data_IF_793239520618
#
_entry.id   IF_793239520618
#
_cell.length_a   1.000
_cell.length_b   1.000
_cell.length_c   1.000
_cell.angle_alpha   90.00
_cell.angle_beta   90.00
_cell.angle_gamma   90.00
#
_symmetry.space_group_name_H-M   'P 1'
#
loop_
_entity.id
_entity.type
_entity.pdbx_description
1 polymer ?
#
# COMPACT_ATOMS: atom_id res chain seq x y z
N UNK A 1 -12.81 8.25 -6.28
CA UNK A 1 -13.77 7.58 -6.21
C UNK A 1 -13.33 6.43 -7.22
N UNK A 2 -13.95 4.87 -7.22
CA UNK A 2 -13.31 4.07 -8.42
C UNK A 2 -14.82 4.25 -9.54
N UNK A 3 -14.13 4.34 -10.22
CA UNK A 3 -15.27 4.59 -12.27
C UNK A 3 -15.63 3.33 -12.57
N UNK A 4 -16.61 3.65 -12.96
CA UNK A 4 -17.14 2.83 -13.93
C UNK A 4 -16.40 2.00 -15.04
N UNK A 5 -16.89 1.31 -15.70
CA UNK A 5 -16.19 -0.08 -17.08
C UNK A 5 -16.37 1.00 -18.17
N UNK A 6 -17.20 1.34 -18.36
CA UNK A 6 -17.88 1.80 -19.93
C UNK A 6 -18.31 3.52 -19.32
N UNK A 7 -18.25 3.86 -20.87
CA UNK A 7 -18.05 5.50 -21.23
C UNK A 7 -17.07 5.78 -21.16
N UNK A 8 -16.96 7.07 -21.29
CA UNK A 8 -15.81 8.51 -21.05
C UNK A 8 -14.69 8.15 -20.18
N UNK A 9 -13.59 8.22 -19.72
CA UNK A 9 -12.93 7.84 -20.51
C UNK A 9 -12.42 6.89 -21.31
N UNK A 10 -12.95 5.51 -21.12
CA UNK A 10 -12.99 4.27 -21.92
C UNK A 10 -13.45 4.86 -23.45
N UNK A 11 -12.34 4.19 -24.79
CA UNK A 11 -11.68 2.93 -24.11
C UNK A 11 -10.23 3.81 -24.35
N UNK A 12 -10.23 5.12 -24.14
CA UNK A 12 -8.68 5.68 -23.91
C UNK A 12 -7.90 5.60 -22.58
N UNK A 13 -8.72 5.64 -21.63
CA UNK A 13 -7.77 4.84 -20.84
C UNK A 13 -7.55 3.46 -20.72
N UNK A 14 -6.66 2.80 -20.04
CA UNK A 14 -6.99 1.41 -19.64
C UNK A 14 -7.39 0.95 -19.16
N UNK A 15 -8.27 -0.36 -19.88
CA UNK A 15 -9.72 -0.37 -20.06
C UNK A 15 -9.24 -0.98 -18.04
N UNK A 16 -10.27 -0.94 -17.43
CA UNK A 16 -10.63 -1.64 -16.13
C UNK A 16 -10.71 -3.35 -16.07
N UNK A 17 -10.05 -4.02 -15.31
CA UNK A 17 -10.30 -5.09 -14.77
C UNK A 17 -10.85 -5.86 -13.44
N UNK A 18 -10.80 -7.22 -13.50
CA UNK A 18 -11.52 -7.48 -12.44
C UNK A 18 -9.91 -7.52 -11.01
N UNK A 19 -9.05 -7.07 -11.06
CA UNK A 19 -7.94 -6.91 -10.32
C UNK A 19 -7.37 -5.25 -9.95
N UNK A 20 -7.60 -4.58 -10.76
CA UNK A 20 -7.70 -2.82 -10.56
C UNK A 20 -8.59 -1.95 -11.62
N UNK A 21 -8.48 -0.94 -10.91
CA UNK A 21 -9.76 0.00 -11.69
C UNK A 21 -9.07 1.37 -11.28
N UNK A 22 -9.62 2.02 -12.15
CA UNK A 22 -9.07 3.99 -11.99
C UNK A 22 -9.64 4.05 -10.78
N UNK A 23 -9.24 4.81 -10.48
CA UNK A 23 -9.56 6.05 -9.25
C UNK A 23 -9.09 7.28 -9.91
N UNK A 24 -10.34 8.34 -9.77
CA UNK A 24 -11.08 9.61 -9.99
C UNK A 24 -11.76 10.76 -9.13
N UNK A 25 -11.19 11.55 -9.29
CA UNK A 25 -12.58 12.57 -8.49
C UNK A 25 -13.85 12.16 -8.83
N UNK A 26 -14.16 12.00 -9.93
CA UNK A 26 -15.68 12.00 -10.37
C UNK A 26 -16.01 9.98 -10.94
N UNK A 27 -16.87 9.57 -10.54
CA UNK A 27 -17.12 8.10 -10.95
C UNK A 27 -17.57 8.16 -12.54
N UNK A 28 -17.72 8.99 -12.92
CA UNK A 28 -18.56 9.08 -14.50
C UNK A 28 -18.30 10.26 -15.04
N UNK A 29 -17.98 10.38 -16.44
CA UNK A 29 -17.72 11.81 -16.79
C UNK A 29 -18.66 11.84 -18.91
N UNK A 30 -19.37 12.72 -18.63
CA UNK A 30 -19.97 13.03 -20.06
C UNK A 30 -21.54 13.81 -19.22
N UNK A 31 -22.36 13.47 -20.85
CA UNK A 31 -23.89 14.32 -20.96
C UNK A 31 -24.43 12.98 -19.28
N UNK A 32 -24.22 11.77 -19.15
CA UNK A 32 -24.86 11.46 -18.09
C UNK A 32 -24.58 11.86 -16.58
N UNK A 33 -23.17 12.33 -16.57
CA UNK A 33 -22.62 12.97 -15.34
C UNK A 33 -23.04 14.22 -14.63
N UNK A 34 -23.36 15.41 -16.16
CA UNK A 34 -22.78 16.98 -16.49
C UNK A 34 -21.27 16.72 -15.97
N UNK A 35 -20.78 16.27 -15.87
CA UNK A 35 -19.08 16.30 -15.42
C UNK A 35 -18.53 16.15 -16.78
N UNK A 36 -17.36 16.48 -17.01
CA UNK A 36 -16.56 16.71 -18.51
C UNK A 36 -15.05 16.56 -18.05
N UNK A 37 -14.54 17.84 -17.19
CA UNK A 37 -13.23 17.92 -16.78
C UNK A 37 -13.15 17.32 -15.40
N UNK A 38 -12.00 17.40 -14.81
CA UNK A 38 -11.57 17.88 -13.39
C UNK A 38 -10.22 18.98 -13.45
N UNK A 39 -11.10 19.32 -12.13
CA UNK A 39 -9.53 20.58 -12.51
C UNK A 39 -8.24 20.50 -12.46
N UNK A 40 -7.59 21.88 -12.77
CA UNK A 40 -6.35 21.38 -13.05
C UNK A 40 -5.35 21.06 -11.38
N UNK A 41 -4.58 20.67 -11.68
CA UNK A 41 -3.60 20.69 -10.00
C UNK A 41 -3.32 18.94 -9.88
N UNK A 42 -2.70 19.50 -8.28
CA UNK A 42 -2.43 18.03 -7.86
C UNK A 42 -3.33 17.14 -7.24
N UNK A 43 -3.26 15.60 -7.61
CA UNK A 43 -4.01 15.18 -6.65
C UNK A 43 -3.08 13.65 -6.11
N UNK A 44 -3.46 13.50 -4.98
CA UNK A 44 -2.86 12.75 -3.68
C UNK A 44 -3.82 11.42 -3.45
N UNK A 45 -3.78 10.27 -4.20
CA UNK A 45 -4.28 9.37 -3.71
C UNK A 45 -3.35 8.26 -2.08
N UNK A 46 -3.98 8.08 -1.78
CA UNK A 46 -3.38 7.82 -0.37
C UNK A 46 -3.84 6.28 -0.38
N UNK A 47 -2.80 5.27 -0.02
CA UNK A 47 -3.41 3.73 0.30
C UNK A 47 -2.56 3.67 1.88
N UNK A 48 -3.38 3.75 3.31
CA UNK A 48 -2.79 3.29 4.02
C UNK A 48 -3.27 2.19 4.38
N UNK A 49 -1.85 1.42 5.01
CA UNK A 49 -2.13 0.00 5.32
C UNK A 49 -1.31 -0.05 6.86
N UNK A 50 -1.58 -1.47 7.66
CA UNK A 50 -0.73 -1.46 8.97
C UNK A 50 0.25 -2.57 8.88
N UNK A 51 1.19 -2.45 9.44
CA UNK A 51 2.01 -3.70 9.55
C UNK A 51 2.14 -3.70 11.06
N UNK A 52 1.54 -4.73 11.74
CA UNK A 52 0.90 -5.15 13.05
C UNK A 52 2.38 -5.65 13.32
N UNK A 53 2.28 -6.23 14.90
CA UNK A 53 3.45 -6.58 15.53
C UNK A 53 3.64 -8.38 14.65
N UNK A 54 5.21 -8.23 14.61
CA UNK A 54 5.91 -9.58 14.00
C UNK A 54 6.16 -9.00 12.68
N UNK A 55 5.64 -8.23 11.45
CA UNK A 55 6.29 -8.16 10.54
C UNK A 55 7.52 -6.78 10.27
N UNK A 56 8.55 -7.51 10.22
CA UNK A 56 9.86 -6.86 9.53
C UNK A 56 10.33 -6.14 8.30
N UNK A 57 9.52 -4.76 8.75
CA UNK A 57 9.65 -3.44 7.73
C UNK A 57 11.09 -3.71 6.54
N UNK A 58 12.26 -4.14 7.47
CA UNK A 58 13.28 -4.41 6.87
C UNK A 58 13.54 -5.26 5.34
N UNK A 59 12.54 -6.64 5.55
CA UNK A 59 12.45 -7.19 4.43
C UNK A 59 11.52 -7.09 3.66
N UNK A 60 11.03 -6.03 3.75
CA UNK A 60 9.03 -6.01 3.13
C UNK A 60 9.98 -5.84 1.40
N UNK A 61 9.36 -5.98 0.59
CA UNK A 61 9.50 -5.65 -0.96
C UNK A 61 7.63 -6.02 -1.42
N UNK A 62 7.76 -5.16 -2.81
CA UNK A 62 6.77 -5.17 -3.96
C UNK A 62 6.96 -4.62 -4.96
N UNK A 63 6.47 -4.99 -5.69
CA UNK A 63 6.33 -5.01 -7.07
C UNK A 63 5.15 -4.39 -8.03
N UNK A 64 5.03 -3.72 -8.38
CA UNK A 64 3.65 -2.64 -8.60
C UNK A 64 3.84 -2.09 -10.11
N UNK A 65 3.02 -1.62 -10.64
CA UNK A 65 2.63 -0.89 -12.11
C UNK A 65 1.70 -0.06 -12.02
N UNK A 66 1.80 1.05 -12.39
CA UNK A 66 0.32 2.17 -12.49
C UNK A 66 0.15 2.75 -14.17
N UNK A 67 -0.45 3.26 -13.87
CA UNK A 67 -1.32 4.00 -15.42
C UNK A 67 -1.69 5.51 -14.93
N UNK A 68 -1.38 6.72 -15.07
CA UNK A 68 -2.10 7.73 -14.42
C UNK A 68 -2.67 8.77 -15.80
N UNK A 69 -3.46 10.02 -15.29
CA UNK A 69 -3.98 10.63 -16.19
C UNK A 69 -3.63 12.25 -15.31
N UNK A 70 -3.20 13.56 -16.14
CA UNK A 70 -2.12 13.38 -17.20
C UNK A 70 -0.82 12.83 -16.56
N UNK A 71 0.04 13.60 -15.70
CA UNK A 71 1.27 13.58 -15.37
C UNK A 71 1.50 12.66 -14.06
N UNK A 72 2.67 11.40 -14.03
CA UNK A 72 2.82 11.00 -12.23
C UNK A 72 4.09 12.67 -11.53
N UNK A 73 3.72 12.82 -10.67
CA UNK A 73 5.11 13.65 -9.94
C UNK A 73 5.94 13.02 -8.91
N UNK A 74 5.41 11.84 -8.46
CA UNK A 74 6.32 11.16 -7.71
C UNK A 74 4.90 10.16 -7.11
N UNK A 75 5.84 8.73 -6.32
CA UNK A 75 5.48 7.86 -5.42
C UNK A 75 6.65 8.03 -4.20
N UNK A 76 5.34 8.48 -3.23
CA UNK A 76 6.35 7.94 -1.56
C UNK A 76 5.80 7.12 -0.71
N UNK A 77 6.38 6.60 -0.24
CA UNK A 77 6.06 5.36 0.71
C UNK A 77 7.01 6.12 2.40
N UNK A 78 5.60 6.77 3.08
CA UNK A 78 5.93 7.13 4.26
C UNK A 78 6.79 8.21 4.23
N UNK A 79 8.21 8.69 4.33
CA UNK A 79 8.59 9.73 3.85
C UNK A 79 9.64 9.73 2.73
N UNK A 80 9.89 8.32 2.66
CA UNK A 80 10.76 8.19 1.29
C UNK A 80 9.93 8.32 -0.15
N UNK A 81 10.76 8.91 -0.86
CA UNK A 81 10.18 9.38 -2.56
C UNK A 81 10.90 7.61 -3.16
N UNK A 82 9.71 6.82 -3.77
CA UNK A 82 9.73 5.61 -4.41
C UNK A 82 10.21 5.63 -5.86
N UNK A 83 9.37 6.57 -6.13
CA UNK A 83 9.32 6.77 -7.46
C UNK A 83 9.48 8.65 -7.74
N UNK A 84 10.58 8.45 -8.69
CA UNK A 84 10.48 10.55 -9.35
C UNK A 84 9.59 10.38 -10.57
N UNK A 85 8.67 11.57 -10.79
CA UNK A 85 7.73 11.42 -11.78
C UNK A 85 8.05 11.33 -13.47
N UNK A 86 7.15 11.46 -13.94
CA UNK A 86 7.53 11.66 -15.27
C UNK A 86 6.34 12.29 -16.05
N UNK A 87 6.75 13.63 -16.24
CA UNK A 87 6.91 15.00 -16.98
C UNK A 87 6.86 14.94 -17.94
N UNK A 88 5.27 15.46 -18.69
CA UNK A 88 5.73 16.00 -20.29
C UNK A 88 4.86 15.89 -20.90
N UNK A 89 4.88 15.79 -22.41
CA UNK A 89 4.11 15.28 -23.60
C UNK A 89 4.94 13.89 -23.94
N UNK A 90 3.86 12.43 -23.84
CA UNK A 90 4.90 11.35 -24.06
C UNK A 90 5.09 10.49 -23.39
N UNK A 91 5.24 11.27 -22.01
CA UNK A 91 5.93 10.49 -21.15
C UNK A 91 4.29 9.95 -20.27
N UNK A 92 4.44 8.94 -19.93
CA UNK A 92 3.53 8.12 -18.71
C UNK A 92 2.15 8.95 -19.15
N UNK A 93 1.48 8.17 -20.08
CA UNK A 93 -0.40 8.70 -19.90
C UNK A 93 -0.67 7.50 -19.74
N UNK A 94 -2.53 7.72 -19.76
CA UNK A 94 -3.37 6.93 -19.48
C UNK A 94 -3.64 5.72 -19.94
N UNK A 95 -3.10 6.00 -21.03
CA UNK A 95 -3.25 4.53 -22.55
C UNK A 95 -2.16 3.47 -22.33
N UNK A 96 -1.32 3.43 -21.13
CA UNK A 96 -0.41 2.71 -21.31
C UNK A 96 -0.15 2.53 -19.63
N UNK A 97 0.66 1.07 -19.31
CA UNK A 97 1.17 0.74 -18.11
C UNK A 97 2.64 1.58 -17.93
N UNK A 98 3.53 1.53 -16.53
CA UNK A 98 4.38 1.65 -16.41
C UNK A 98 5.15 0.15 -17.06
N UNK A 99 6.29 -0.05 -16.97
CA UNK A 99 7.25 -1.29 -16.40
C UNK A 99 7.09 -2.02 -15.25
N UNK A 100 7.05 -2.68 -14.77
CA UNK A 100 7.43 -3.21 -13.03
C UNK A 100 8.27 -1.97 -12.55
N UNK A 101 7.95 -1.70 -11.33
CA UNK A 101 8.67 -0.96 -10.49
C UNK A 101 8.74 -1.94 -9.36
N UNK A 102 9.95 -2.62 -8.49
CA UNK A 102 10.18 -2.86 -7.27
C UNK A 102 10.98 -2.33 -6.59
N UNK A 103 10.09 -2.30 -5.67
CA UNK A 103 10.69 -1.95 -4.19
C UNK A 103 11.34 -2.64 -3.51
N UNK A 104 12.79 -2.68 -3.31
CA UNK A 104 13.61 -3.70 -2.59
C UNK A 104 13.89 -3.38 -1.06
N UNK A 105 13.82 -4.92 -0.29
CA UNK A 105 14.31 -4.42 1.15
C UNK A 105 15.32 -3.79 1.70
N UNK A 106 15.29 -3.58 2.84
CA UNK A 106 16.06 -2.77 3.71
C UNK A 106 15.69 -1.31 3.67
N UNK A 107 16.36 -0.51 4.10
CA UNK A 107 16.24 1.14 4.85
C UNK A 107 15.68 1.81 3.59
N UNK A 108 15.97 1.67 2.34
CA UNK A 108 15.39 2.81 0.95
C UNK A 108 14.06 2.35 0.56
N UNK A 109 13.71 0.87 1.29
CA UNK A 109 11.97 0.60 1.11
C UNK A 109 11.11 1.81 1.56
N UNK A 110 11.18 2.56 2.67
CA UNK A 110 10.28 3.52 3.25
C UNK A 110 9.53 2.67 4.21
N UNK A 111 9.33 1.45 4.31
CA UNK A 111 9.03 0.66 5.12
C UNK A 111 8.48 0.56 6.59
N UNK A 112 7.93 1.18 7.49
CA UNK A 112 8.15 0.56 8.97
C UNK A 112 7.08 0.29 9.82
N UNK A 113 7.31 -0.34 11.11
CA UNK A 113 6.53 -0.89 11.87
C UNK A 113 4.78 -0.06 11.99
N UNK A 114 3.88 -0.56 12.14
CA UNK A 114 2.98 -0.08 12.28
C UNK A 114 2.21 0.75 11.18
N UNK A 115 1.35 1.74 10.62
CA UNK A 115 1.04 2.47 10.15
C UNK A 115 2.05 3.13 9.09
N UNK A 116 1.68 2.45 7.61
CA UNK A 116 2.69 2.95 6.36
C UNK A 116 1.32 4.02 5.59
N UNK A 117 2.03 4.78 4.67
CA UNK A 117 0.81 5.92 3.98
C UNK A 117 1.69 5.43 2.27
N UNK A 118 1.33 5.23 1.52
CA UNK A 118 1.59 5.14 0.10
C UNK A 118 0.97 6.13 -0.56
N UNK A 119 1.53 7.30 -1.19
CA UNK A 119 0.98 8.22 -1.74
C UNK A 119 2.11 8.54 -3.34
N UNK A 120 1.04 8.11 -3.99
CA UNK A 120 0.92 8.93 -5.15
C UNK A 120 0.14 10.16 -5.73
N UNK A 121 1.41 10.81 -6.33
CA UNK A 121 1.00 12.42 -6.59
C UNK A 121 1.35 12.44 -8.60
N UNK A 122 -0.37 12.70 -8.67
CA UNK A 122 -0.79 13.04 -10.24
C UNK A 122 -1.30 14.37 -10.83
N UNK A 123 -0.22 14.98 -11.33
CA UNK A 123 -0.88 16.52 -11.69
C UNK A 123 -1.53 16.07 -12.82
N UNK A 124 -3.12 16.83 -12.83
CA UNK A 124 -4.22 16.83 -13.96
C UNK A 124 -3.51 18.21 -14.42
N UNK A 125 -2.98 17.94 -15.87
CA UNK A 125 -2.87 19.11 -16.78
C UNK A 125 -4.24 19.80 -17.39
N UNK A 126 -4.29 21.32 -17.78
CA UNK A 126 -5.47 21.46 -18.85
C UNK A 126 -5.22 21.47 -19.47
N UNK A 127 -6.73 21.27 -20.75
CA UNK A 127 -6.46 21.77 -21.89
C UNK A 127 -6.66 23.02 -22.36
N UNK A 128 -5.51 22.82 -23.42
CA UNK A 128 -5.45 24.58 -24.35
C UNK A 128 -7.14 24.62 -24.70
N UNK A 129 -7.42 25.79 -24.32
CA UNK A 129 -8.70 26.43 -25.03
C UNK A 129 -9.86 26.10 -24.06
N UNK A 130 -9.29 24.71 -22.58
CA UNK A 130 -10.60 24.62 -21.95
C UNK A 130 -11.67 23.40 -22.19
N UNK A 131 -12.59 23.16 -21.52
CA UNK A 131 -13.40 21.94 -21.73
C UNK A 131 -14.57 22.42 -22.48
N UNK A 132 -15.28 21.88 -23.31
CA UNK A 132 -16.28 22.03 -23.96
C UNK A 132 -17.72 20.77 -24.51
N UNK A 133 -18.11 20.82 -23.38
CA UNK A 133 -19.01 19.69 -23.14
C UNK A 133 -19.95 19.10 -24.73
N UNK A 134 -19.35 20.13 -25.71
CA UNK A 134 -20.35 19.69 -27.03
C UNK A 134 -19.23 18.90 -27.52
N UNK A 135 -17.76 18.99 -27.04
CA UNK A 135 -16.38 18.50 -28.06
C UNK A 135 -15.85 17.43 -27.11
N UNK A 136 -16.20 15.98 -27.15
CA UNK A 136 -15.27 15.03 -26.51
C UNK A 136 -13.85 15.63 -26.21
N UNK A 137 -13.23 15.78 -27.32
CA UNK A 137 -11.61 16.20 -27.19
C UNK A 137 -11.34 16.84 -26.51
N UNK A 138 -11.98 17.87 -25.87
CA UNK A 138 -11.84 18.80 -25.25
C UNK A 138 -11.97 18.48 -23.45
N UNK A 139 -12.54 17.48 -22.98
CA UNK A 139 -12.80 17.01 -22.05
C UNK A 139 -11.36 16.32 -21.26
N UNK A 140 -11.29 16.28 -20.31
CA UNK A 140 -10.20 16.05 -19.25
C UNK A 140 -10.17 15.18 -17.84
N UNK A 141 -10.58 14.27 -18.00
CA UNK A 141 -10.66 13.42 -16.44
C UNK A 141 -9.16 13.52 -15.87
N UNK A 142 -9.30 13.44 -14.69
CA UNK A 142 -8.12 12.76 -14.04
C UNK A 142 -7.70 12.00 -13.11
N UNK A 143 -6.94 10.90 -13.18
CA UNK A 143 -6.71 9.68 -12.63
C UNK A 143 -5.85 8.92 -12.38
N UNK A 144 -5.62 8.00 -11.56
CA UNK A 144 -4.55 7.33 -11.06
C UNK A 144 -5.30 5.44 -11.31
N UNK A 145 -4.64 4.64 -11.77
CA UNK A 145 -4.80 3.01 -11.90
C UNK A 145 -3.81 2.45 -11.44
N UNK A 146 -3.76 1.88 -10.64
CA UNK A 146 -2.45 1.35 -9.36
C UNK A 146 -2.75 -0.34 -9.22
N UNK A 147 -1.82 -1.30 -9.66
CA UNK A 147 -1.54 -2.64 -9.53
C UNK A 147 -0.18 -3.31 -8.92
N UNK A 148 -0.55 -3.76 -7.17
CA UNK A 148 0.64 -4.37 -6.78
C UNK A 148 0.73 -6.20 -7.32
N UNK A 149 1.54 -6.42 -7.83
CA UNK A 149 1.97 -7.52 -8.87
C UNK A 149 2.48 -8.32 -8.33
N UNK A 150 3.20 -7.97 -7.01
CA UNK A 150 4.31 -9.27 -5.95
C UNK A 150 3.99 -8.45 -4.87
N UNK A 151 4.26 -8.97 -3.84
CA UNK A 151 4.96 -8.61 -2.56
C UNK A 151 5.24 -9.40 -1.42
N UNK A 152 6.32 -9.53 -0.79
CA UNK A 152 6.70 -10.39 0.39
C UNK A 152 7.32 -9.61 1.54
N UNK A 153 6.89 -9.81 2.28
CA UNK A 153 7.58 -9.62 3.82
C UNK A 153 7.87 -10.75 5.07
N UNK A 154 8.58 -10.89 5.71
CA UNK A 154 9.03 -11.70 6.70
C UNK A 154 8.00 -11.45 8.02
N UNK A 155 7.35 -12.95 8.46
CA UNK A 155 6.66 -12.24 9.55
C UNK A 155 6.96 -13.28 10.62
N UNK A 156 7.86 -13.22 11.59
CA UNK A 156 7.71 -13.64 13.02
C UNK A 156 6.54 -13.57 13.98
N UNK A 157 6.25 -14.64 14.41
CA UNK A 157 5.08 -14.39 15.35
C UNK A 157 5.77 -13.60 16.60
N UNK A 158 4.58 -12.49 17.21
CA UNK A 158 5.34 -11.92 18.72
C UNK A 158 5.76 -13.47 20.06
N UNK A 159 6.78 -13.45 20.46
CA UNK A 159 6.50 -14.69 21.22
C UNK A 159 6.20 -13.95 22.81
N UNK A 160 4.79 -14.66 22.82
CA UNK A 160 3.99 -14.17 23.46
C UNK A 160 2.28 -14.94 23.55
N UNK A 161 2.20 -16.18 23.07
CA UNK A 161 1.20 -16.85 23.14
C UNK A 161 0.64 -18.18 22.07
N UNK A 162 0.95 -19.02 22.45
CA UNK A 162 0.97 -20.59 22.45
C UNK A 162 1.83 -21.01 20.95
N UNK A 163 2.94 -21.62 21.29
CA UNK A 163 3.50 -22.73 20.37
C UNK A 163 4.90 -22.48 20.21
N UNK A 164 5.94 -22.98 20.70
CA UNK A 164 7.36 -22.79 20.29
C UNK A 164 8.38 -21.58 20.43
N UNK A 165 8.61 -21.59 22.10
CA UNK A 165 9.79 -20.82 22.30
C UNK A 165 9.36 -19.40 22.49
N UNK A 166 8.28 -19.05 23.60
CA UNK A 166 8.77 -17.59 24.36
C UNK A 166 9.25 -17.74 25.60
N UNK A 167 9.71 -16.61 26.24
CA UNK A 167 10.86 -17.21 26.82
C UNK A 167 10.42 -18.01 28.16
N UNK A 168 10.88 -18.55 28.75
CA UNK A 168 10.75 -20.38 29.34
C UNK A 168 9.62 -19.66 30.68
N UNK A 169 8.54 -19.37 30.85
CA UNK A 169 7.65 -19.23 32.29
C UNK A 169 8.01 -20.63 32.62
N UNK A 170 8.60 -20.79 33.86
CA UNK A 170 7.89 -21.58 34.33
C UNK A 170 6.95 -22.65 34.50
N UNK A 171 6.46 -23.60 34.16
CA UNK A 171 4.58 -24.11 34.23
C UNK A 171 4.46 -24.12 35.78
N UNK A 172 2.76 -23.98 36.31
CA UNK A 172 2.77 -24.25 37.45
C UNK A 172 3.40 -25.58 37.86
N UNK A 173 3.50 -26.33 37.51
CA UNK A 173 3.88 -27.62 37.84
C UNK A 173 5.42 -27.64 38.04
N UNK A 174 6.60 -26.38 37.31
CA UNK A 174 8.04 -26.69 37.61
C UNK A 174 7.86 -25.83 39.39
N UNK A 175 6.85 -25.10 39.73
CA UNK A 175 7.14 -24.56 40.81
C UNK A 175 6.54 -25.55 42.00
N UNK A 176 5.49 -26.10 41.60
CA UNK A 176 5.55 -27.39 42.39
C UNK A 176 6.28 -28.59 42.48
N UNK A 177 7.00 -28.83 41.62
CA UNK A 177 8.48 -29.93 41.66
C UNK A 177 9.43 -29.01 42.59
N UNK A 178 9.88 -27.80 42.11
CA UNK A 178 10.85 -27.08 42.85
C UNK A 178 10.47 -26.90 44.60
N UNK A 179 8.73 -26.69 44.61
CA UNK A 179 8.91 -26.82 46.53
C UNK A 179 8.77 -28.02 47.15
N UNK A 180 8.63 -29.23 46.25
CA UNK A 180 8.73 -30.38 46.95
C UNK A 180 9.95 -30.90 47.23
N UNK A 181 11.01 -30.89 45.64
CA UNK A 181 12.35 -31.08 46.31
C UNK A 181 12.83 -30.52 47.32
N UNK A 182 12.67 -28.98 47.60
CA UNK A 182 12.80 -28.41 48.86
C UNK A 182 12.55 -28.60 49.91
N UNK A 183 11.14 -29.58 50.17
CA UNK A 183 10.64 -29.80 51.41
C UNK A 183 10.64 -31.30 51.64
N UNK A 184 11.59 -32.06 50.89
CA UNK A 184 12.17 -33.25 51.10
C UNK A 184 13.49 -32.83 51.30
N UNK A 185 14.01 -32.11 50.71
CA UNK A 185 15.25 -31.91 51.32
C UNK A 185 15.45 -31.22 52.52
N UNK A 186 14.59 -30.27 53.25
CA UNK A 186 14.34 -29.35 54.74
C UNK A 186 14.47 -31.12 55.26
N UNK A 187 13.41 -31.98 55.28
CA UNK A 187 12.85 -33.25 56.19
C UNK A 187 14.19 -34.16 56.20
N UNK A 188 14.75 -34.15 55.02
CA UNK A 188 16.33 -34.81 55.16
C UNK A 188 17.25 -34.26 55.77
N UNK A 189 17.46 -33.28 56.42
CA UNK A 189 18.40 -32.31 57.36
C UNK A 189 17.62 -32.51 58.64
N UNK A 190 16.35 -32.44 58.91
CA UNK A 190 15.95 -32.18 60.23
C UNK A 190 15.84 -34.12 61.08
N UNK A 191 16.03 -34.84 60.10
CA UNK A 191 16.24 -36.47 60.40
C UNK A 191 17.39 -36.96 60.50
N UNK A 192 18.79 -35.91 60.66
CA UNK A 192 20.25 -36.16 61.02
C UNK A 192 20.45 -35.29 61.76
N UNK A 193 19.62 -34.76 62.63
CA UNK A 193 20.04 -34.24 64.09
C UNK A 193 18.90 -34.95 65.33
#
# INVERSE_FOLDING_TARGET
MVTVDTGFPFPYWVANSSVSKWVSPNVEYGPGSGVYDDAVGYYFYQLSFNMGPGYDPATGTFTFRFSGDNWLTSIWLNSTQIVTGYEGPGVLNHNFWTSPITVTAGPGSGLVSGVNNLVVVVYNTGIPGGTNPQNISTWNPGGLRFEVLDSSIVFVPPQGGGGGEGPVIPEPAAFVLCGLGLASLGWMKLRRA
#
